data_IF_790999176847
#
_entry.id   IF_790999176847
#
_cell.length_a   1.000
_cell.length_b   1.000
_cell.length_c   1.000
_cell.angle_alpha   90.00
_cell.angle_beta   90.00
_cell.angle_gamma   90.00
#
_symmetry.space_group_name_H-M   'P 1'
#
loop_
_entity.id
_entity.type
_entity.pdbx_description
1 polymer ?
#
# COMPACT_ATOMS: atom_id res chain seq x y z
N UNK A 1 -38.40 -6.62 11.73
CA UNK A 1 -37.00 -6.17 11.70
C UNK A 1 -36.75 -5.59 10.46
N UNK A 2 -36.84 -6.22 9.13
CA UNK A 2 -36.53 -5.00 8.12
C UNK A 2 -36.90 -3.80 8.26
N UNK A 3 -38.24 -3.93 8.33
CA UNK A 3 -39.16 -2.09 8.66
C UNK A 3 -37.92 -1.47 9.54
N UNK A 4 -37.67 -1.89 10.72
CA UNK A 4 -37.04 -0.82 11.43
C UNK A 4 -36.14 -0.75 11.47
N UNK A 5 -34.63 -1.83 10.06
CA UNK A 5 -33.65 -1.01 9.76
C UNK A 5 -33.67 -0.15 8.66
N UNK A 6 -34.64 -0.14 8.71
CA UNK A 6 -35.08 1.27 7.60
C UNK A 6 -35.61 2.38 7.87
N UNK A 7 -35.83 2.31 8.58
CA UNK A 7 -36.42 3.50 10.09
C UNK A 7 -34.97 4.13 9.90
N UNK A 8 -34.12 3.16 10.88
CA UNK A 8 -33.04 3.62 11.47
C UNK A 8 -32.17 4.20 10.47
N UNK A 9 -32.00 3.74 8.84
CA UNK A 9 -31.25 4.08 7.87
C UNK A 9 -31.81 5.83 7.58
N UNK A 10 -33.34 5.69 7.75
CA UNK A 10 -33.64 6.87 7.51
C UNK A 10 -33.46 8.28 7.99
N UNK A 11 -33.41 7.55 9.37
CA UNK A 11 -33.13 8.98 10.87
C UNK A 11 -31.54 9.13 10.67
N UNK A 12 -30.94 7.95 10.64
CA UNK A 12 -29.42 8.81 10.12
C UNK A 12 -29.48 9.42 8.78
N UNK A 13 -29.88 9.20 7.72
CA UNK A 13 -29.85 10.54 6.55
C UNK A 13 -30.63 11.90 6.43
N UNK A 14 -31.15 12.25 8.25
CA UNK A 14 -32.01 13.59 8.36
C UNK A 14 -30.71 14.52 8.90
N UNK A 15 -29.61 13.98 9.42
CA UNK A 15 -28.77 14.61 10.66
C UNK A 15 -26.99 15.09 10.00
N UNK A 16 -27.38 15.40 8.11
CA UNK A 16 -26.07 15.60 7.98
C UNK A 16 -25.81 17.07 7.61
N UNK A 17 -27.22 17.61 7.75
CA UNK A 17 -27.24 19.64 7.65
C UNK A 17 -26.70 20.55 8.36
N UNK A 18 -26.18 19.55 9.53
CA UNK A 18 -25.61 20.37 11.09
C UNK A 18 -24.22 20.94 11.09
N UNK A 19 -23.74 21.04 10.03
CA UNK A 19 -22.09 21.65 10.36
C UNK A 19 -21.47 21.81 8.58
N UNK A 20 -22.30 22.83 7.91
CA UNK A 20 -21.51 23.10 6.26
C UNK A 20 -20.18 23.78 6.51
N UNK A 21 -19.13 23.10 6.02
CA UNK A 21 -18.12 23.50 5.64
C UNK A 21 -17.92 24.56 4.61
N UNK A 22 -16.69 25.41 4.62
CA UNK A 22 -16.87 26.37 3.10
C UNK A 22 -16.50 25.21 1.65
N UNK A 23 -17.20 25.41 0.95
CA UNK A 23 -17.32 24.70 0.12
C UNK A 23 -15.92 24.77 -0.82
N UNK A 24 -15.41 24.04 -0.83
CA UNK A 24 -14.42 23.83 -2.28
C UNK A 24 -13.97 23.65 -3.78
N UNK A 25 -14.74 22.31 -3.47
CA UNK A 25 -15.28 21.89 -5.24
C UNK A 25 -13.76 22.16 -6.41
N UNK A 26 -12.67 22.12 -5.43
CA UNK A 26 -10.90 21.93 -6.22
C UNK A 26 -10.55 20.55 -6.82
N UNK A 27 -10.89 20.61 -8.06
CA UNK A 27 -9.96 19.34 -8.67
C UNK A 27 -8.74 19.34 -8.97
N UNK A 28 -8.01 18.45 -8.65
CA UNK A 28 -6.50 18.67 -8.81
C UNK A 28 -6.52 17.08 -9.63
N UNK A 29 -5.02 17.03 -10.70
CA UNK A 29 -4.79 16.19 -11.32
C UNK A 29 -3.09 15.89 -11.38
N UNK A 30 -2.30 15.12 -11.18
CA UNK A 30 -0.84 15.20 -11.88
C UNK A 30 -0.76 13.60 -11.61
N UNK A 31 0.93 13.63 -11.23
CA UNK A 31 1.71 12.32 -11.89
C UNK A 31 2.22 11.96 -10.28
N UNK A 32 2.83 10.47 -10.11
CA UNK A 32 3.72 10.35 -8.58
C UNK A 32 4.59 9.44 -8.95
N UNK A 33 5.76 9.34 -8.34
CA UNK A 33 6.81 8.65 -8.32
C UNK A 33 7.28 8.46 -6.82
N UNK A 34 7.82 7.51 -6.92
CA UNK A 34 8.50 7.20 -5.20
C UNK A 34 9.14 5.39 -5.14
N UNK A 35 9.22 4.91 -4.14
CA UNK A 35 10.06 3.78 -3.67
C UNK A 35 9.21 3.18 -2.90
N UNK A 36 9.02 1.96 -2.74
CA UNK A 36 8.22 1.00 -2.45
C UNK A 36 8.95 0.00 -1.63
N UNK A 37 9.47 -0.03 0.03
CA UNK A 37 9.87 -0.70 0.58
C UNK A 37 8.92 -1.82 1.25
N UNK A 38 8.70 -3.30 0.67
CA UNK A 38 7.96 -4.30 0.88
C UNK A 38 8.72 -5.39 1.85
N UNK A 39 7.89 -5.89 3.00
CA UNK A 39 8.09 -7.27 3.24
C UNK A 39 6.58 -7.97 3.54
N UNK A 40 6.74 -9.32 3.61
CA UNK A 40 5.58 -10.20 3.26
C UNK A 40 5.20 -10.42 4.93
N UNK A 41 4.69 -10.38 5.56
CA UNK A 41 4.01 -10.85 6.75
C UNK A 41 3.68 -12.50 6.78
N UNK A 42 4.97 -13.68 6.66
CA UNK A 42 4.80 -14.94 6.73
C UNK A 42 4.73 -14.92 8.02
N UNK A 43 3.92 -16.52 8.28
CA UNK A 43 3.60 -17.27 9.77
C UNK A 43 3.35 -18.52 8.80
N UNK A 44 4.28 -19.70 9.30
CA UNK A 44 5.68 -19.39 9.88
C UNK A 44 6.60 -18.31 9.41
N UNK A 45 7.30 -17.63 10.17
CA UNK A 45 8.23 -16.49 9.59
C UNK A 45 9.22 -17.13 8.80
N UNK A 46 9.33 -15.96 7.87
CA UNK A 46 11.07 -16.11 7.15
C UNK A 46 11.63 -14.75 7.27
N UNK A 47 13.00 -15.24 7.59
CA UNK A 47 13.58 -14.24 7.66
C UNK A 47 13.94 -13.24 6.44
N UNK A 48 13.64 -11.94 6.44
CA UNK A 48 13.99 -11.06 4.93
C UNK A 48 14.17 -9.72 5.60
N UNK A 49 15.24 -9.06 4.44
CA UNK A 49 15.53 -7.93 4.09
C UNK A 49 14.20 -7.27 3.40
N UNK A 50 14.50 -6.18 3.53
CA UNK A 50 13.51 -5.33 2.82
C UNK A 50 13.70 -5.27 1.20
N UNK A 51 12.48 -5.15 0.55
CA UNK A 51 12.51 -5.31 -0.96
C UNK A 51 12.15 -3.90 -1.53
N UNK A 52 12.80 -3.54 -2.07
CA UNK A 52 13.17 -1.70 -2.57
C UNK A 52 12.84 -1.79 -3.92
N UNK A 53 11.41 -1.35 -4.28
CA UNK A 53 10.81 -1.37 -5.67
C UNK A 53 10.58 -0.26 -5.80
N UNK A 54 10.34 0.45 -7.28
CA UNK A 54 9.81 1.87 -7.54
C UNK A 54 8.13 1.37 -7.76
N UNK A 55 7.37 2.63 -7.46
CA UNK A 55 6.29 2.99 -7.64
C UNK A 55 5.87 4.13 -8.71
N UNK A 56 5.22 4.11 -9.62
CA UNK A 56 4.79 5.16 -10.25
C UNK A 56 3.06 5.25 -10.83
N UNK A 57 2.62 6.10 -10.90
CA UNK A 57 0.80 6.87 -10.99
C UNK A 57 0.94 7.68 -11.20
N UNK A 58 -0.48 7.80 -11.47
CA UNK A 58 -1.12 9.00 -11.69
C UNK A 58 -2.16 9.13 -10.40
N UNK A 59 -2.33 10.75 -9.84
CA UNK A 59 -2.81 11.18 -8.62
C UNK A 59 -4.04 12.04 -8.76
N UNK A 60 -5.21 11.75 -8.31
CA UNK A 60 -6.84 13.15 -8.82
C UNK A 60 -6.99 12.66 -7.34
N UNK A 61 -7.19 14.38 -6.79
CA UNK A 61 -7.19 15.38 -5.92
C UNK A 61 -8.91 15.84 -5.87
N UNK A 62 -9.50 15.53 -5.31
CA UNK A 62 -11.47 16.28 -4.89
C UNK A 62 -11.32 16.89 -3.61
N UNK A 63 -10.60 18.12 -3.61
CA UNK A 63 -11.14 18.87 -2.38
C UNK A 63 -12.35 19.06 -2.06
N UNK A 64 -13.15 19.38 -1.11
CA UNK A 64 -14.86 18.97 -1.13
C UNK A 64 -15.06 20.41 0.14
N UNK A 65 -14.03 20.71 1.07
CA UNK A 65 -14.62 21.21 2.28
C UNK A 65 -13.82 21.91 3.30
N UNK A 66 -13.78 22.77 3.38
CA UNK A 66 -12.67 23.62 4.30
C UNK A 66 -13.78 23.76 5.99
N UNK A 67 -13.06 23.11 6.76
CA UNK A 67 -13.94 23.39 7.91
C UNK A 67 -12.40 24.12 8.95
N UNK A 68 -12.92 25.28 9.46
CA UNK A 68 -11.59 25.85 10.33
C UNK A 68 -10.42 26.00 9.49
N UNK A 69 -9.29 25.78 9.90
CA UNK A 69 -8.03 25.86 9.36
C UNK A 69 -8.21 24.15 8.91
N UNK A 70 -8.65 23.25 8.50
CA UNK A 70 -8.81 22.10 7.79
C UNK A 70 -9.42 21.69 6.13
N UNK A 71 -8.56 21.62 5.44
CA UNK A 71 -8.95 21.13 4.36
C UNK A 71 -9.08 19.63 4.09
N UNK A 72 -10.23 19.06 3.81
CA UNK A 72 -10.89 17.85 3.55
C UNK A 72 -11.11 17.50 1.93
N UNK A 73 -10.09 16.34 1.74
CA UNK A 73 -9.91 15.94 0.68
C UNK A 73 -9.97 14.26 0.19
N UNK A 74 -10.69 14.14 -1.25
CA UNK A 74 -10.32 12.65 -1.26
C UNK A 74 -9.09 12.48 -2.38
N UNK A 75 -8.19 11.95 -2.15
CA UNK A 75 -7.23 11.26 -2.94
C UNK A 75 -7.51 9.98 -3.19
N UNK A 76 -6.79 9.79 -5.11
CA UNK A 76 -7.31 8.41 -5.44
C UNK A 76 -6.05 8.69 -6.67
N UNK A 77 -5.76 7.34 -6.41
CA UNK A 77 -4.49 6.73 -7.24
C UNK A 77 -4.72 5.66 -7.99
N UNK A 78 -3.97 5.28 -9.39
CA UNK A 78 -3.48 4.40 -10.13
C UNK A 78 -2.06 4.23 -10.16
N UNK A 79 -1.55 3.21 -9.55
CA UNK A 79 0.03 3.35 -9.61
C UNK A 79 0.52 2.08 -10.21
N UNK A 80 1.49 1.77 -10.83
CA UNK A 80 2.21 0.48 -10.94
C UNK A 80 3.54 0.50 -9.59
N UNK A 81 3.24 -0.56 -9.12
CA UNK A 81 3.66 -1.17 -7.86
C UNK A 81 4.82 -2.03 -7.92
N UNK A 82 6.75 -2.29 -8.09
CA UNK A 82 6.79 -3.35 -7.51
C UNK A 82 6.98 -3.71 -5.97
N UNK A 83 6.59 -4.79 -5.91
CA UNK A 83 6.38 -5.39 -4.50
C UNK A 83 7.17 -6.97 -4.96
N UNK A 84 7.45 -7.17 -3.59
CA UNK A 84 7.57 -9.17 -3.13
C UNK A 84 8.78 -8.78 -1.53
N UNK A 85 9.56 -9.74 -1.70
CA UNK A 85 10.20 -10.00 -0.78
C UNK A 85 11.98 -10.85 -1.08
N UNK A 86 12.72 -10.01 0.00
CA UNK A 86 14.07 -10.91 -0.49
C UNK A 86 14.60 -11.74 0.62
N UNK A 87 14.64 -12.74 0.32
CA UNK A 87 15.05 -13.81 2.03
C UNK A 87 16.84 -13.41 2.27
N UNK A 88 17.05 -13.26 3.35
CA UNK A 88 18.34 -13.53 4.35
C UNK A 88 18.36 -15.05 4.91
N UNK A 89 18.48 -15.84 3.90
CA UNK A 89 18.74 -17.23 3.71
C UNK A 89 19.72 -18.19 4.58
N UNK A 90 19.81 -18.73 5.90
CA UNK A 90 19.76 -19.35 6.94
C UNK A 90 20.40 -20.61 6.68
N UNK A 91 20.66 -21.57 7.54
CA UNK A 91 21.08 -22.90 7.13
C UNK A 91 20.09 -23.46 8.79
N UNK A 92 19.70 -24.68 9.05
CA UNK A 92 19.11 -25.31 9.72
C UNK A 92 19.70 -25.16 11.30
N UNK A 93 20.96 -24.52 11.45
CA UNK A 93 21.32 -24.11 12.56
C UNK A 93 21.51 -21.95 12.80
N UNK A 94 20.67 -21.74 11.93
CA UNK A 94 20.66 -20.38 11.95
C UNK A 94 21.82 -19.59 11.46
N UNK A 95 22.64 -20.29 11.33
CA UNK A 95 24.27 -19.37 10.02
C UNK A 95 23.67 -18.57 8.67
N UNK A 96 23.88 -17.57 8.59
CA UNK A 96 23.57 -17.09 7.24
C UNK A 96 24.37 -18.02 6.35
N UNK A 97 23.89 -18.35 4.94
CA UNK A 97 24.35 -19.22 3.60
C UNK A 97 24.64 -18.67 2.24
N UNK A 98 24.94 -18.62 1.56
CA UNK A 98 25.55 -18.09 0.15
C UNK A 98 24.23 -18.13 -0.71
N UNK A 99 23.05 -18.62 -0.21
CA UNK A 99 22.24 -18.97 -1.04
C UNK A 99 21.20 -17.63 -1.41
N UNK A 100 20.96 -17.40 -2.03
CA UNK A 100 19.66 -16.33 -2.52
C UNK A 100 18.77 -16.56 -3.34
N UNK A 101 17.62 -15.88 -2.58
CA UNK A 101 16.19 -15.75 -3.11
C UNK A 101 15.63 -14.36 -3.26
N UNK A 102 15.24 -14.22 -4.44
CA UNK A 102 13.96 -12.72 -4.25
C UNK A 102 12.89 -13.37 -5.03
N UNK A 103 12.08 -12.74 -4.55
CA UNK A 103 10.45 -12.59 -5.37
C UNK A 103 10.08 -10.95 -6.22
N UNK A 104 9.95 -10.85 -7.12
CA UNK A 104 9.50 -9.65 -7.47
C UNK A 104 7.88 -9.56 -7.82
N UNK A 105 7.34 -8.94 -7.60
CA UNK A 105 6.24 -8.59 -7.78
C UNK A 105 5.26 -7.67 -8.31
N UNK A 106 4.99 -7.32 -9.32
CA UNK A 106 4.26 -6.02 -10.05
C UNK A 106 2.83 -6.12 -10.06
N UNK A 107 1.98 -5.07 -9.09
CA UNK A 107 1.16 -4.48 -8.87
C UNK A 107 0.90 -3.38 -9.65
N UNK A 108 -0.88 -3.40 -10.06
CA UNK A 108 -1.59 -2.00 -10.44
C UNK A 108 -2.45 -1.65 -9.15
N UNK A 109 -2.26 -0.83 -8.45
CA UNK A 109 -2.77 -0.38 -7.32
C UNK A 109 -3.92 0.52 -7.38
N UNK A 110 -4.56 0.48 -6.77
CA UNK A 110 -5.85 1.99 -6.52
C UNK A 110 -5.73 2.37 -5.13
N UNK A 111 -5.81 2.90 -4.32
CA UNK A 111 -5.78 3.59 -3.46
C UNK A 111 -6.85 4.49 -3.16
N UNK A 112 -7.53 4.76 -2.53
CA UNK A 112 -8.72 5.44 -1.82
C UNK A 112 -8.91 6.29 -0.70
N UNK A 113 -8.10 7.55 -0.81
CA UNK A 113 -7.97 8.15 0.27
C UNK A 113 -8.15 9.33 1.25
N UNK A 114 -8.83 9.37 1.92
CA UNK A 114 -9.45 10.98 2.70
C UNK A 114 -7.76 11.32 3.18
N UNK A 115 -8.03 12.45 3.58
CA UNK A 115 -7.17 13.91 2.98
C UNK A 115 -7.55 14.86 4.26
N UNK A 116 -7.21 15.15 4.96
CA UNK A 116 -6.80 16.02 6.25
C UNK A 116 -5.40 17.34 5.83
N UNK A 117 -5.88 18.37 5.77
CA UNK A 117 -5.04 19.23 5.75
C UNK A 117 -5.12 20.37 6.07
N UNK A 118 -4.30 20.72 6.88
CA UNK A 118 -3.22 21.77 7.76
C UNK A 118 -2.52 22.43 6.75
N UNK A 119 -2.53 24.30 6.87
CA UNK A 119 -1.29 24.84 6.20
C UNK A 119 -1.93 26.08 5.69
N UNK A 120 -0.86 26.45 4.43
CA UNK A 120 -1.56 27.61 4.01
C UNK A 120 -1.79 27.09 2.52
N UNK A 121 -3.19 27.76 1.81
CA UNK A 121 -3.80 27.21 1.01
C UNK A 121 -3.73 27.72 -0.18
N UNK A 122 -3.45 29.00 -0.46
CA UNK A 122 -3.08 29.29 -1.48
C UNK A 122 -1.29 29.19 -2.26
N UNK A 123 -0.52 29.87 -1.10
CA UNK A 123 0.66 29.64 -1.33
C UNK A 123 1.31 29.54 -0.09
N UNK A 124 2.52 28.34 0.21
CA UNK A 124 3.06 28.23 1.07
C UNK A 124 3.18 26.41 1.57
N UNK A 125 3.53 26.55 2.15
CA UNK A 125 3.67 24.51 3.38
C UNK A 125 2.09 24.49 3.78
N UNK A 126 1.55 22.92 3.40
CA UNK A 126 0.72 22.42 4.13
C UNK A 126 1.91 20.84 4.84
N UNK A 127 0.92 20.85 5.75
CA UNK A 127 0.81 18.97 6.24
C UNK A 127 -0.28 18.47 6.18
N UNK A 128 -0.07 17.40 5.80
CA UNK A 128 -1.50 16.43 5.52
C UNK A 128 -1.42 15.44 6.23
N UNK A 129 -2.53 14.49 6.77
CA UNK A 129 -2.81 13.15 7.01
C UNK A 129 -3.24 12.34 5.96
N UNK A 130 -3.58 11.44 5.21
CA UNK A 130 -3.85 10.57 4.58
C UNK A 130 -4.26 9.22 5.26
N UNK A 131 -5.36 8.73 4.83
CA UNK A 131 -5.65 7.16 5.55
C UNK A 131 -6.91 6.55 4.81
N UNK A 132 -7.16 5.36 4.05
CA UNK A 132 -8.00 4.41 3.70
C UNK A 132 -7.64 3.54 3.20
N UNK A 133 -8.86 2.98 2.27
CA UNK A 133 -8.47 1.52 1.66
C UNK A 133 -8.37 1.62 1.13
N UNK A 134 -7.04 0.55 0.19
CA UNK A 134 -6.52 0.17 -1.11
C UNK A 134 -6.14 -1.20 -1.53
N UNK A 135 -6.75 -1.25 -2.90
CA UNK A 135 -7.12 -2.31 -3.10
C UNK A 135 -5.87 -2.79 -4.54
N UNK A 136 -5.54 -3.67 -5.32
CA UNK A 136 -4.22 -4.01 -5.97
C UNK A 136 -4.65 -5.04 -6.68
N UNK A 137 -3.75 -6.07 -7.74
CA UNK A 137 -4.06 -6.50 -8.67
C UNK A 137 -2.52 -6.81 -8.61
N UNK A 138 -2.26 -8.01 -8.96
CA UNK A 138 -0.85 -8.58 -9.21
C UNK A 138 -1.05 -9.14 -10.65
N UNK A 139 0.09 -8.76 -11.86
CA UNK A 139 -0.44 -8.19 -12.83
C UNK A 139 0.82 -9.57 -13.69
N UNK A 140 2.22 -9.58 -12.63
CA UNK A 140 3.32 -10.03 -12.89
C UNK A 140 4.09 -10.77 -12.20
N UNK A 141 4.96 -11.72 -11.81
CA UNK A 141 5.64 -12.44 -10.88
C UNK A 141 7.45 -12.82 -11.09
N UNK A 142 8.22 -12.42 -11.18
CA UNK A 142 9.59 -13.24 -11.02
C UNK A 142 10.07 -13.65 -9.96
N UNK A 143 10.97 -14.72 -10.56
CA UNK A 143 11.40 -15.52 -9.37
C UNK A 143 13.12 -15.27 -9.46
N UNK A 144 14.01 -15.13 -8.55
CA UNK A 144 15.11 -15.65 -8.65
C UNK A 144 15.91 -15.59 -7.57
N UNK A 145 16.61 -16.81 -7.81
CA UNK A 145 17.15 -17.93 -7.10
C UNK A 145 18.42 -18.27 -7.26
N UNK A 146 19.40 -18.80 -6.57
CA UNK A 146 20.31 -19.73 -6.64
C UNK A 146 20.65 -20.89 -7.57
N UNK A 147 21.56 -20.95 -8.55
CA UNK A 147 21.71 -21.58 -9.52
C UNK A 147 21.26 -23.25 -8.99
N UNK A 148 22.23 -22.90 -7.97
CA UNK A 148 22.42 -24.41 -6.87
C UNK A 148 22.07 -24.01 -5.52
N UNK A 149 21.27 -24.94 -4.60
CA UNK A 149 21.31 -24.99 -3.32
C UNK A 149 21.84 -25.57 -2.38
N UNK A 150 22.17 -25.30 -1.07
CA UNK A 150 22.96 -25.78 -0.27
C UNK A 150 22.13 -26.92 0.40
N UNK A 151 22.26 -27.95 0.47
CA UNK A 151 21.47 -29.35 0.55
C UNK A 151 21.73 -29.81 2.28
N UNK A 152 20.54 -30.52 2.91
CA UNK A 152 20.67 -31.31 4.07
C UNK A 152 21.17 -32.91 3.61
N UNK A 153 21.52 -33.18 4.70
CA UNK A 153 21.82 -34.83 4.42
C UNK A 153 20.46 -35.48 3.53
N UNK A 154 19.46 -35.34 3.63
CA UNK A 154 18.32 -36.11 2.94
C UNK A 154 18.06 -35.64 1.41
N UNK A 155 19.29 -34.40 0.51
CA UNK A 155 19.37 -33.54 -0.32
C UNK A 155 18.01 -32.70 -0.51
N UNK A 156 17.67 -32.15 0.67
CA UNK A 156 16.77 -31.08 0.87
C UNK A 156 17.69 -29.91 0.81
N UNK A 157 17.06 -28.17 0.56
CA UNK A 157 17.18 -27.49 0.92
C UNK A 157 17.48 -27.09 1.97
N UNK A 158 18.99 -27.12 2.86
CA UNK A 158 19.09 -26.82 4.00
C UNK A 158 18.27 -25.67 4.65
N UNK A 159 17.14 -25.88 5.09
CA UNK A 159 16.24 -24.30 5.85
C UNK A 159 16.04 -24.60 7.56
N UNK A 160 16.16 -23.61 8.11
CA UNK A 160 15.38 -23.67 9.48
C UNK A 160 13.50 -23.86 9.26
N UNK A 161 13.65 -25.64 10.07
CA UNK A 161 12.12 -25.69 10.51
C UNK A 161 12.16 -26.30 8.48
N UNK A 162 12.77 -26.58 8.02
CA UNK A 162 12.65 -27.48 6.55
C UNK A 162 11.55 -26.16 5.90
N UNK A 163 11.56 -24.90 5.89
CA UNK A 163 10.94 -24.15 5.52
C UNK A 163 11.09 -24.02 3.97
N UNK A 164 11.01 -24.43 2.52
CA UNK A 164 11.04 -24.39 1.34
C UNK A 164 10.39 -24.08 0.27
N UNK A 165 8.78 -24.54 0.75
CA UNK A 165 7.50 -23.83 -0.58
C UNK A 165 7.50 -23.12 -0.78
N UNK A 166 8.12 -21.75 -0.61
CA UNK A 166 7.56 -20.76 -1.13
C UNK A 166 8.64 -20.46 -2.56
N UNK A 167 9.45 -21.16 -2.36
CA UNK A 167 10.18 -20.98 -3.63
C UNK A 167 9.57 -21.42 -5.15
N UNK A 168 8.40 -22.80 -4.59
CA UNK A 168 8.10 -23.35 -5.84
C UNK A 168 6.90 -23.07 -6.09
N UNK A 169 6.38 -21.87 -5.05
CA UNK A 169 4.48 -21.79 -4.96
C UNK A 169 4.33 -20.52 -5.87
N UNK A 170 3.20 -20.06 -6.76
CA UNK A 170 3.02 -19.07 -7.30
C UNK A 170 2.12 -18.41 -6.85
N UNK A 171 1.96 -17.39 -6.80
CA UNK A 171 0.71 -16.48 -5.53
C UNK A 171 -0.54 -16.83 -6.28
N UNK A 172 -1.42 -17.26 -5.08
CA UNK A 172 -3.03 -17.93 -5.49
C UNK A 172 -3.70 -16.86 -6.32
N UNK A 173 -3.77 -15.80 -5.03
CA UNK A 173 -4.57 -14.80 -5.01
C UNK A 173 -4.01 -13.92 -6.14
N UNK A 174 -4.44 -13.15 -6.85
CA UNK A 174 -4.40 -12.18 -7.61
C UNK A 174 -4.66 -10.52 -7.14
N UNK A 175 -5.67 -10.82 -6.66
CA UNK A 175 -6.51 -9.59 -5.48
C UNK A 175 -5.96 -9.33 -4.42
N UNK A 176 -5.37 -8.05 -4.05
CA UNK A 176 -4.73 -7.66 -3.08
C UNK A 176 -5.42 -6.87 -2.36
N UNK A 177 -5.96 -6.32 -1.24
CA UNK A 177 -6.73 -5.65 -0.55
C UNK A 177 -6.19 -4.91 1.14
N UNK A 178 -6.13 -3.75 1.25
CA UNK A 178 -5.61 -3.60 2.68
C UNK A 178 -5.97 -1.76 2.94
N UNK A 179 -5.40 -1.51 3.75
CA UNK A 179 -5.57 0.27 4.62
C UNK A 179 -4.35 0.54 4.55
N UNK A 180 -4.28 1.53 3.35
CA UNK A 180 -3.14 2.76 3.67
C UNK A 180 -3.21 4.00 4.60
N UNK A 181 -2.20 4.07 5.15
CA UNK A 181 -2.32 5.18 6.05
C UNK A 181 -0.86 5.94 5.98
N UNK A 182 -0.88 7.07 6.33
CA UNK A 182 0.35 8.01 5.79
C UNK A 182 0.20 10.02 6.59
N UNK A 183 1.66 10.16 5.88
CA UNK A 183 1.31 11.99 5.97
C UNK A 183 2.61 12.39 5.15
N UNK A 184 2.18 13.59 4.98
CA UNK A 184 3.08 14.25 4.30
C UNK A 184 2.86 15.96 4.09
N UNK A 185 3.70 16.01 2.86
CA UNK A 185 3.87 17.95 3.35
C UNK A 185 3.97 18.10 1.79
N UNK A 186 3.02 18.79 1.69
CA UNK A 186 2.56 20.13 0.37
C UNK A 186 3.47 21.73 -0.03
N UNK A 187 3.65 21.63 -0.38
CA UNK A 187 4.04 22.91 -1.46
C UNK A 187 3.07 23.68 -2.03
N UNK A 188 2.24 24.50 -2.09
CA UNK A 188 1.17 24.94 -2.86
C UNK A 188 2.35 26.69 -3.58
N UNK A 189 2.08 26.41 -4.77
CA UNK A 189 2.80 27.21 -6.04
C UNK A 189 1.79 28.09 -6.65
N UNK A 190 2.19 28.89 -7.27
CA UNK A 190 1.42 29.09 -8.83
C UNK A 190 1.55 27.92 -10.03
N UNK A 191 2.86 27.43 -10.42
CA UNK A 191 2.72 26.60 -11.17
C UNK A 191 2.03 25.05 -10.15
N UNK A 192 1.42 25.07 -9.68
CA UNK A 192 1.06 23.74 -9.06
C UNK A 192 0.95 23.31 -7.50
N UNK A 193 1.03 22.12 -7.17
CA UNK A 193 1.09 21.36 -5.81
C UNK A 193 2.44 19.77 -6.07
N UNK A 194 3.70 20.78 -5.43
CA UNK A 194 4.55 19.70 -4.86
C UNK A 194 4.17 19.29 -3.42
N UNK A 195 4.33 17.59 -3.67
CA UNK A 195 4.11 16.87 -2.40
C UNK A 195 4.95 15.90 -2.01
N UNK A 196 5.36 15.76 -1.18
CA UNK A 196 6.27 14.55 0.06
C UNK A 196 5.21 13.97 0.50
N UNK A 197 5.19 12.55 0.48
CA UNK A 197 4.67 11.34 1.36
C UNK A 197 5.51 10.15 1.49
N UNK A 198 5.24 10.00 3.01
CA UNK A 198 5.38 8.94 3.84
C UNK A 198 3.85 7.82 4.26
N UNK A 199 3.72 6.73 3.78
CA UNK A 199 2.75 6.15 4.01
C UNK A 199 3.03 4.49 3.88
N UNK A 200 2.07 4.20 4.81
CA UNK A 200 2.12 2.65 5.32
C UNK A 200 0.90 1.51 4.62
N UNK A 201 1.28 0.69 4.12
CA UNK A 201 0.07 -0.04 3.54
C UNK A 201 0.67 -1.15 4.65
N UNK A 202 -0.94 -1.76 4.71
CA UNK A 202 -1.27 -3.43 5.58
C UNK A 202 -2.28 -4.31 4.80
N UNK A 203 -1.64 -5.02 4.01
CA UNK A 203 -2.64 -6.25 3.51
C UNK A 203 -3.33 -7.00 4.63
N UNK A 204 -5.04 -6.79 3.61
CA UNK A 204 -5.32 -7.54 4.56
C UNK A 204 -5.40 -9.03 4.14
N UNK A 205 -5.04 -9.56 2.57
CA UNK A 205 -5.42 -10.38 1.95
C UNK A 205 -3.90 -11.00 1.94
N UNK A 206 -3.79 -12.20 1.69
CA UNK A 206 -2.85 -13.33 1.86
C UNK A 206 -2.09 -13.45 0.01
N UNK A 207 -1.43 -13.76 -0.50
CA UNK A 207 -0.89 -13.78 -1.17
C UNK A 207 -1.13 -15.67 -2.03
N UNK A 208 -0.83 -16.27 -0.89
CA UNK A 208 -1.24 -18.26 -0.82
C UNK A 208 -2.56 -17.93 -0.33
N UNK A 209 -3.20 -19.35 -0.47
CA UNK A 209 -4.32 -19.49 0.39
C UNK A 209 -3.93 -20.20 1.79
N UNK A 210 -4.50 -20.14 3.00
CA UNK A 210 -4.28 -20.37 3.98
C UNK A 210 -5.10 -21.61 4.46
N UNK A 211 -5.55 -22.58 3.87
CA UNK A 211 -6.03 -23.67 4.25
C UNK A 211 -5.04 -24.40 4.83
N UNK A 212 -5.75 -25.71 5.54
CA UNK A 212 -4.74 -26.86 6.20
C UNK A 212 -3.63 -27.28 5.18
N UNK A 213 -3.69 -27.23 4.64
CA UNK A 213 -3.07 -28.12 3.10
C UNK A 213 -1.62 -27.00 2.86
N UNK A 214 -1.87 -25.86 3.17
CA UNK A 214 -0.88 -24.89 3.00
C UNK A 214 0.21 -24.67 3.92
N UNK A 215 1.61 -24.27 3.77
CA UNK A 215 2.32 -24.31 4.83
C UNK A 215 2.54 -22.98 6.00
N UNK A 216 2.29 -22.23 4.76
CA UNK A 216 1.83 -20.86 5.23
C UNK A 216 0.10 -20.69 5.62
N UNK A 217 -0.13 -20.46 6.92
CA UNK A 217 -1.61 -19.71 7.56
C UNK A 217 -1.30 -18.30 7.01
N UNK A 218 -0.23 -17.10 6.65
CA UNK A 218 -0.20 -16.04 6.52
C UNK A 218 0.56 -15.86 5.50
N UNK A 219 0.21 -14.54 5.02
CA UNK A 219 1.18 -14.63 3.53
C UNK A 219 0.91 -12.80 3.26
N UNK A 220 0.82 -12.12 4.24
CA UNK A 220 0.31 -10.29 3.45
C UNK A 220 1.05 -9.29 3.17
N UNK A 221 1.09 -8.46 2.47
CA UNK A 221 1.96 -7.43 2.08
C UNK A 221 2.20 -6.55 3.09
N UNK A 222 3.28 -5.67 3.66
CA UNK A 222 3.50 -4.83 4.55
C UNK A 222 4.31 -4.05 3.72
N UNK A 223 3.82 -2.74 3.21
CA UNK A 223 4.43 -1.62 2.39
C UNK A 223 4.96 -0.29 3.00
N UNK A 224 6.19 0.23 3.25
CA UNK A 224 6.25 1.42 3.57
C UNK A 224 6.78 2.00 2.16
N UNK A 225 5.93 3.19 1.94
CA UNK A 225 6.26 3.63 0.25
C UNK A 225 6.80 5.48 0.61
N UNK A 226 7.99 5.85 0.18
CA UNK A 226 7.93 7.22 -0.23
C UNK A 226 8.04 7.70 -1.46
N UNK A 227 6.95 8.84 -1.52
CA UNK A 227 6.90 9.26 -3.11
C UNK A 227 6.62 11.11 -3.34
N UNK A 228 6.92 11.10 -4.32
CA UNK A 228 6.94 13.09 -4.78
C UNK A 228 5.90 12.21 -5.57
N UNK A 229 4.90 13.63 -5.45
CA UNK A 229 3.65 13.72 -6.10
C UNK A 229 4.02 15.50 -7.04
N UNK A 230 3.59 15.80 -7.95
CA UNK A 230 3.16 16.89 -8.53
C UNK A 230 1.91 16.71 -9.14
N UNK A 231 0.75 17.89 -8.74
CA UNK A 231 -0.55 18.23 -9.17
C UNK A 231 -0.82 19.90 -9.50
N UNK A 232 -1.60 19.45 -11.03
CA UNK A 232 -1.91 20.92 -11.35
C UNK A 232 -3.48 21.03 -11.11
N UNK A 233 -3.88 22.03 -10.62
CA UNK A 233 -5.35 22.09 -10.60
C UNK A 233 -6.11 22.33 -12.12
N UNK A 234 -7.12 21.13 -12.34
CA UNK A 234 -8.11 21.79 -13.29
C UNK A 234 -9.51 21.98 -12.87
N UNK A 235 -9.59 22.64 -11.69
CA UNK A 235 -10.86 23.64 -11.58
C UNK A 235 -10.59 24.44 -10.63
N UNK A 236 -10.45 25.19 -10.41
CA UNK A 236 -10.39 26.33 -8.55
C UNK A 236 -11.80 26.86 -8.79
N UNK A 237 -12.40 26.90 -7.47
CA UNK A 237 -13.19 27.86 -7.42
C UNK A 237 -13.20 29.18 -7.36
#
# INVERSE_FOLDING_TARGET
MKKLLLALFALSATHVYAQLGEPRNTLAFGVNAGLAMNQIGFTPSIKQGWHIGPTVGATFRITSEKYFKLLCALQVELNFTQLGWKEQIQNSRGEPIADRYRRDMSYIEMPFLARLSLGREQRGLMGYLIAGPQIGFLIGERRHKSATWTLDAEGRPDRPNGLSAQYDMSADHKFDYGITAGLGLELNSKAGHFMLEGRYYYGLSDIWKNDKRHVFSRSNNGTLAIKLTYLFDLKKN
#
